data_IF_208649832076
#
_entry.id   IF_208649832076
#
_cell.length_a   1.000
_cell.length_b   1.000
_cell.length_c   1.000
_cell.angle_alpha   90.00
_cell.angle_beta   90.00
_cell.angle_gamma   90.00
#
_symmetry.space_group_name_H-M   'P 1'
#
loop_
_entity.id
_entity.type
_entity.pdbx_description
1 polymer ?
#
# COMPACT_ATOMS: atom_id res chain seq x y z
N UNK A 1 11.51 6.97 16.89
CA UNK A 1 10.74 5.80 16.75
C UNK A 1 11.08 4.93 15.01
N UNK A 2 11.07 3.41 15.15
CA UNK A 2 11.36 2.49 14.21
C UNK A 2 10.60 1.41 13.51
N UNK A 3 10.60 1.40 12.12
CA UNK A 3 9.52 0.43 11.27
C UNK A 3 10.22 -0.27 11.17
N UNK A 4 9.90 -1.76 10.99
CA UNK A 4 10.16 -2.64 10.31
C UNK A 4 9.01 -4.11 10.05
N UNK A 5 9.71 -4.54 9.17
CA UNK A 5 8.81 -6.20 8.90
C UNK A 5 9.25 -7.37 9.25
N UNK A 6 8.65 -8.46 9.48
CA UNK A 6 9.32 -9.91 9.53
C UNK A 6 8.60 -10.48 8.17
N UNK A 7 8.15 -9.78 7.35
CA UNK A 7 7.27 -10.39 5.80
C UNK A 7 8.40 -10.28 5.09
N UNK A 8 9.51 -9.41 4.82
CA UNK A 8 10.60 -8.58 4.10
C UNK A 8 11.39 -7.75 4.93
N UNK A 9 12.90 -7.95 4.44
CA UNK A 9 13.74 -7.14 4.81
C UNK A 9 13.80 -5.91 4.20
N UNK A 10 14.13 -4.92 4.81
CA UNK A 10 14.39 -3.24 4.07
C UNK A 10 15.02 -3.31 2.96
N UNK A 11 14.69 -2.82 1.78
CA UNK A 11 15.28 -2.57 0.83
C UNK A 11 14.90 -3.92 -0.10
N UNK A 12 15.06 -4.69 0.17
CA UNK A 12 14.60 -6.08 -0.56
C UNK A 12 13.18 -6.54 -1.14
N UNK A 13 13.31 -7.52 -1.81
CA UNK A 13 11.94 -7.73 -2.80
C UNK A 13 10.73 -8.52 -1.77
N UNK A 14 9.74 -7.84 -2.04
CA UNK A 14 8.28 -8.09 -0.75
C UNK A 14 8.01 -9.47 -1.80
N UNK A 15 8.04 -10.73 -0.73
CA UNK A 15 7.13 -11.92 -0.90
C UNK A 15 5.97 -11.76 -1.87
N UNK A 16 6.15 -12.68 -2.76
CA UNK A 16 4.26 -13.11 -3.69
C UNK A 16 3.20 -12.81 -2.89
N UNK A 17 3.17 -13.84 -1.93
CA UNK A 17 1.71 -13.52 -0.85
C UNK A 17 1.51 -12.04 -0.60
N UNK A 18 2.45 -11.51 -0.74
CA UNK A 18 1.63 -9.77 -0.13
C UNK A 18 1.54 -8.86 -1.34
N UNK A 19 1.62 -9.56 -2.64
CA UNK A 19 1.28 -8.92 -3.48
C UNK A 19 -0.26 -9.34 -4.92
N UNK A 20 -1.02 -7.99 -4.93
CA UNK A 20 -1.89 -7.78 -5.43
C UNK A 20 -1.79 -9.10 -6.89
N UNK A 21 -0.89 -9.27 -7.59
CA UNK A 21 -0.25 -10.11 -8.95
C UNK A 21 0.97 -10.32 -8.81
N UNK A 22 0.91 -11.78 -9.34
CA UNK A 22 2.27 -12.51 -9.84
C UNK A 22 2.94 -12.81 -11.59
N UNK A 23 3.56 -12.45 -12.06
CA UNK A 23 4.37 -12.87 -13.04
C UNK A 23 3.35 -14.44 -13.32
N UNK A 24 2.91 -14.59 -14.84
CA UNK A 24 1.85 -15.75 -15.26
C UNK A 24 2.64 -15.88 -17.11
N UNK A 25 3.31 -16.64 -17.09
CA UNK A 25 4.13 -17.24 -18.24
C UNK A 25 3.03 -16.70 -19.85
N UNK A 26 1.78 -17.37 -19.54
CA UNK A 26 0.82 -17.23 -20.08
C UNK A 26 0.34 -15.92 -20.48
N UNK A 27 -0.42 -15.12 -19.53
CA UNK A 27 -1.42 -14.04 -19.54
C UNK A 27 -0.33 -12.96 -18.69
N UNK A 28 1.10 -13.16 -19.05
CA UNK A 28 1.71 -12.00 -18.21
C UNK A 28 1.86 -11.72 -16.34
N UNK A 29 -0.10 -11.60 -15.94
CA UNK A 29 0.17 -11.39 -14.76
C UNK A 29 -1.10 -12.28 -14.52
N UNK A 30 -1.32 -13.07 -12.72
CA UNK A 30 -2.32 -13.42 -12.41
C UNK A 30 -2.32 -12.79 -10.73
N UNK A 31 -3.78 -12.96 -10.35
CA UNK A 31 -3.93 -12.51 -9.02
C UNK A 31 -3.24 -13.58 -7.56
N UNK A 32 -2.29 -12.99 -7.19
CA UNK A 32 -1.71 -13.53 -5.83
C UNK A 32 -2.88 -13.36 -4.23
N UNK A 33 -2.30 -13.93 -3.32
CA UNK A 33 -3.02 -13.61 -2.19
C UNK A 33 -3.32 -12.78 -1.62
N UNK A 34 -2.87 -11.65 -1.78
CA UNK A 34 -3.05 -10.29 -1.81
C UNK A 34 -2.88 -10.29 -0.27
N UNK A 35 -2.11 -10.21 1.20
CA UNK A 35 -1.91 -10.37 2.02
C UNK A 35 -1.55 -9.35 2.36
N UNK A 36 -1.81 -8.37 3.34
CA UNK A 36 -1.23 -7.44 3.81
C UNK A 36 -0.07 -7.78 4.76
N UNK A 37 1.37 -7.18 5.09
CA UNK A 37 2.55 -8.07 5.32
C UNK A 37 2.28 -7.56 6.99
N UNK A 38 3.27 -8.19 7.14
CA UNK A 38 3.37 -8.23 8.73
C UNK A 38 4.34 -6.81 9.05
N UNK A 39 3.80 -5.91 10.45
CA UNK A 39 4.79 -4.36 10.46
C UNK A 39 4.62 -4.33 11.70
N UNK A 40 5.86 -3.98 12.55
CA UNK A 40 6.36 -3.87 14.09
C UNK A 40 6.78 -2.24 14.14
N UNK A 41 6.60 -1.91 15.52
CA UNK A 41 7.57 -0.54 15.59
C UNK A 41 7.76 -0.04 17.04
N UNK A 42 8.95 0.40 17.29
CA UNK A 42 9.24 0.64 18.51
C UNK A 42 9.42 2.25 18.53
N UNK A 43 9.85 2.79 20.18
CA UNK A 43 10.15 4.35 20.07
C UNK A 43 8.97 5.32 19.74
N UNK A 44 7.72 4.74 19.86
CA UNK A 44 6.58 5.90 19.88
C UNK A 44 6.87 6.63 20.66
N UNK A 45 6.89 8.40 20.47
CA UNK A 45 6.65 9.28 20.89
C UNK A 45 5.91 9.05 22.40
N UNK A 46 6.04 9.61 23.70
CA UNK A 46 5.16 9.56 24.94
C UNK A 46 3.61 10.65 24.46
N UNK A 47 4.26 11.56 23.78
CA UNK A 47 3.56 12.81 23.51
C UNK A 47 2.05 12.42 22.18
N UNK A 48 2.06 11.06 22.20
CA UNK A 48 1.60 10.12 20.57
C UNK A 48 0.22 10.28 21.11
N UNK A 49 -1.29 10.81 20.42
CA UNK A 49 -2.66 10.18 21.04
C UNK A 49 -3.07 9.37 19.66
N UNK A 50 -2.43 9.06 18.39
CA UNK A 50 -2.60 8.22 17.40
C UNK A 50 -1.35 7.63 16.57
N UNK A 51 -2.16 6.81 16.01
CA UNK A 51 -0.64 6.62 14.92
C UNK A 51 -2.03 6.69 13.33
N UNK A 52 -0.70 6.79 12.25
CA UNK A 52 -1.20 6.67 11.05
C UNK A 52 -0.33 5.80 9.96
N UNK A 53 -0.42 5.14 9.60
CA UNK A 53 0.19 4.39 8.37
C UNK A 53 -0.17 4.78 6.94
N UNK A 54 0.81 5.28 5.79
CA UNK A 54 0.47 5.01 4.83
C UNK A 54 1.54 4.49 3.79
N UNK A 55 0.88 3.25 2.32
CA UNK A 55 1.83 2.68 1.99
C UNK A 55 1.76 3.38 0.49
N UNK A 56 2.60 3.33 -0.01
CA UNK A 56 2.45 3.60 -1.63
C UNK A 56 3.69 3.97 -2.23
N UNK A 57 3.50 3.44 -3.83
CA UNK A 57 4.74 3.31 -4.75
C UNK A 57 4.33 4.51 -5.24
N UNK A 58 5.83 5.34 -4.87
CA UNK A 58 5.97 6.29 -5.68
C UNK A 58 6.99 6.64 -7.06
N UNK A 59 6.87 4.74 -8.03
CA UNK A 59 7.30 4.89 -8.86
C UNK A 59 6.24 4.82 -9.98
N UNK A 60 5.02 5.02 -9.74
CA UNK A 60 4.23 4.65 -11.04
C UNK A 60 3.86 5.65 -12.02
N UNK A 61 3.95 5.06 -13.18
CA UNK A 61 4.27 5.94 -14.74
C UNK A 61 2.69 6.94 -14.64
N UNK A 62 3.42 7.93 -14.47
CA UNK A 62 2.49 9.47 -15.05
C UNK A 62 1.54 9.63 -15.91
N UNK A 63 1.59 8.16 -17.11
CA UNK A 63 0.50 8.01 -17.92
C UNK A 63 0.75 6.26 -18.26
N UNK A 64 -0.36 6.12 -18.70
CA UNK A 64 -0.83 4.50 -18.97
C UNK A 64 -0.35 4.30 -20.54
N UNK A 65 0.05 4.99 -21.52
CA UNK A 65 -0.16 4.74 -23.13
C UNK A 65 0.38 3.80 -23.26
N UNK A 66 1.52 3.23 -22.67
CA UNK A 66 2.06 1.81 -22.99
C UNK A 66 2.29 0.74 -21.89
N UNK A 67 1.49 0.96 -20.75
CA UNK A 67 1.22 0.52 -19.46
C UNK A 67 0.84 -1.00 -20.23
N UNK A 68 1.44 -2.13 -19.92
CA UNK A 68 0.57 -2.99 -20.10
C UNK A 68 0.43 -3.56 -21.60
N UNK A 69 1.24 -3.13 -22.25
CA UNK A 69 0.73 -3.52 -24.09
C UNK A 69 2.12 -4.48 -24.94
N UNK A 70 1.55 -5.42 -25.19
CA UNK A 70 2.11 -6.14 -25.78
C UNK A 70 3.10 -5.70 -26.99
N UNK A 71 4.61 -5.87 -26.95
CA UNK A 71 5.56 -5.21 -27.91
C UNK A 71 5.62 -3.34 -27.78
N UNK A 72 5.47 -3.14 -26.07
CA UNK A 72 5.91 -1.87 -25.64
C UNK A 72 6.34 -2.34 -24.24
N UNK A 73 7.28 -1.00 -24.05
CA UNK A 73 7.89 -0.92 -22.59
C UNK A 73 7.60 0.43 -21.95
N UNK A 74 7.41 0.49 -20.81
CA UNK A 74 7.04 1.63 -20.07
C UNK A 74 8.69 2.45 -19.71
N UNK A 75 8.76 3.58 -20.40
CA UNK A 75 10.17 3.83 -20.43
C UNK A 75 11.00 4.46 -18.53
N UNK A 76 11.95 3.94 -18.38
CA UNK A 76 12.91 3.92 -17.10
C UNK A 76 12.46 5.86 -16.62
N UNK A 77 12.47 6.87 -17.72
CA UNK A 77 12.79 8.09 -17.74
C UNK A 77 11.19 8.71 -17.94
N UNK A 78 10.45 8.06 -18.27
CA UNK A 78 9.15 8.69 -17.94
C UNK A 78 8.78 9.27 -16.41
N UNK A 79 8.40 10.37 -16.11
CA UNK A 79 7.78 10.93 -14.86
C UNK A 79 6.76 10.28 -13.84
N UNK A 80 7.13 9.86 -12.68
CA UNK A 80 6.43 9.11 -11.86
C UNK A 80 5.52 9.61 -10.82
N UNK A 81 4.61 9.05 -10.52
CA UNK A 81 3.78 9.39 -9.93
C UNK A 81 3.39 8.54 -8.54
N UNK A 82 2.84 9.18 -7.46
CA UNK A 82 2.12 8.36 -6.09
C UNK A 82 0.84 7.28 -6.16
N UNK A 83 0.96 6.05 -6.25
CA UNK A 83 -0.06 5.34 -6.23
C UNK A 83 -0.38 4.69 -4.23
N UNK A 84 -1.41 4.78 -4.27
CA UNK A 84 -1.63 4.53 -2.40
C UNK A 84 -2.12 3.31 -2.15
N UNK A 85 -1.56 2.47 -1.90
CA UNK A 85 -1.41 1.08 -1.80
C UNK A 85 -2.63 0.39 -0.46
N UNK A 86 -2.41 1.64 0.51
CA UNK A 86 -2.79 1.60 1.97
C UNK A 86 -2.87 3.03 2.67
N UNK A 87 -3.88 2.75 3.24
CA UNK A 87 -3.83 3.92 4.37
C UNK A 87 -4.79 3.66 5.28
N UNK A 88 -4.31 3.61 6.63
CA UNK A 88 -4.72 3.43 7.81
C UNK A 88 -4.89 4.11 8.99
N UNK A 89 -5.39 4.62 9.73
CA UNK A 89 -5.43 6.05 10.43
C UNK A 89 -6.41 5.81 11.84
N UNK A 90 -6.17 6.21 12.79
CA UNK A 90 -6.62 6.57 14.00
C UNK A 90 -6.23 5.32 14.87
N UNK A 91 -4.66 4.37 14.24
CA UNK A 91 -4.44 3.61 14.74
C UNK A 91 -4.11 4.05 16.54
N UNK A 92 -4.51 2.92 17.27
CA UNK A 92 -4.44 3.08 19.12
C UNK A 92 -2.71 3.64 19.00
N UNK A 93 -2.09 4.21 20.07
CA UNK A 93 -0.73 5.07 20.10
C UNK A 93 -0.07 3.84 20.88
N UNK A 94 -0.87 2.86 21.28
CA UNK A 94 -0.11 1.89 22.52
C UNK A 94 -0.10 0.70 21.97
N UNK A 95 -0.19 1.18 20.46
CA UNK A 95 -0.31 -0.89 19.50
C UNK A 95 1.20 -0.44 18.96
N UNK A 96 1.47 -1.69 18.90
CA UNK A 96 2.86 -1.76 19.00
C UNK A 96 3.34 -2.60 16.96
N UNK A 97 2.38 -3.05 16.35
CA UNK A 97 2.42 -4.32 15.63
C UNK A 97 0.89 -4.17 14.71
N UNK A 98 1.11 -4.74 13.49
CA UNK A 98 -0.14 -5.67 12.19
C UNK A 98 0.46 -6.48 12.25
N UNK A 99 -0.23 -8.03 12.37
CA UNK A 99 0.12 -9.10 12.21
C UNK A 99 0.13 -9.38 10.44
N UNK A 100 0.77 -9.88 9.63
CA UNK A 100 0.59 -10.64 8.70
C UNK A 100 -1.11 -10.96 8.05
N UNK A 101 -1.66 -10.65 7.38
CA UNK A 101 -2.87 -11.09 6.86
C UNK A 101 -3.97 -10.64 7.71
N UNK A 102 -3.90 -9.78 8.78
CA UNK A 102 -4.53 -9.26 9.36
C UNK A 102 -6.08 -8.61 8.88
N UNK A 103 -5.18 -7.75 7.79
CA UNK A 103 -6.20 -6.54 7.42
C UNK A 103 -6.66 -6.62 6.01
N UNK A 104 -5.93 -7.68 4.89
CA UNK A 104 -5.87 -8.35 4.20
C UNK A 104 -5.58 -9.74 3.85
N UNK A 105 -6.53 -10.50 3.33
CA UNK A 105 -6.14 -11.80 2.82
C UNK A 105 -6.57 -12.39 1.66
N UNK A 106 -6.48 -11.85 0.60
CA UNK A 106 -7.14 -12.35 -0.89
C UNK A 106 -7.66 -11.25 -1.35
N UNK A 107 -7.47 -11.34 -2.44
CA UNK A 107 -7.97 -10.24 -3.57
C UNK A 107 -9.98 -10.00 -3.82
N UNK A 108 -10.42 -9.07 -3.06
CA UNK A 108 -11.82 -8.59 -3.20
C UNK A 108 -12.30 -8.27 -4.36
N UNK A 109 -13.04 -9.04 -5.61
CA UNK A 109 -13.41 -8.28 -6.39
C UNK A 109 -14.20 -7.04 -6.14
N UNK A 110 -14.28 -5.90 -6.59
CA UNK A 110 -15.67 -4.76 -7.06
C UNK A 110 -15.52 -4.18 -5.32
N UNK A 111 -14.33 -4.44 -5.00
CA UNK A 111 -13.65 -3.40 -3.64
C UNK A 111 -13.79 -4.35 -2.17
N UNK A 112 -13.23 -3.23 -1.51
CA UNK A 112 -13.94 -3.76 0.01
C UNK A 112 -13.69 -2.86 1.05
N UNK A 113 -15.48 -3.08 1.63
CA UNK A 113 -16.02 -1.97 2.78
C UNK A 113 -15.25 -1.62 3.67
N UNK A 114 -15.47 -0.35 3.91
CA UNK A 114 -14.85 1.03 4.54
C UNK A 114 -15.31 2.08 5.43
N UNK A 115 -15.54 2.93 5.60
CA UNK A 115 -14.19 3.16 6.77
C UNK A 115 -13.77 2.08 7.74
N UNK A 116 -14.97 1.96 8.43
CA UNK A 116 -14.88 1.33 9.76
C UNK A 116 -14.78 0.33 9.22
N UNK A 117 -13.67 -0.51 10.02
CA UNK A 117 -13.69 -2.09 10.30
C UNK A 117 -13.79 -3.05 11.10
N UNK A 118 -15.03 -3.49 10.86
CA UNK A 118 -15.40 -4.85 12.07
C UNK A 118 -14.90 -5.74 12.23
N UNK A 119 -14.55 -5.42 13.73
CA UNK A 119 -13.50 -6.90 14.64
C UNK A 119 -12.04 -6.85 13.91
N UNK A 120 -11.79 -5.20 13.84
CA UNK A 120 -10.45 -4.38 14.05
C UNK A 120 -9.62 -5.19 15.25
N UNK A 121 -7.94 -5.79 14.45
CA UNK A 121 -7.25 -5.88 15.78
C UNK A 121 -7.06 -4.47 16.17
N UNK A 122 -7.01 -3.51 15.76
CA UNK A 122 -6.77 -2.22 16.14
C UNK A 122 -8.06 -1.33 16.34
N UNK A 123 -8.72 -1.37 17.74
CA UNK A 123 -9.78 -0.67 18.04
C UNK A 123 -9.74 0.69 17.52
N UNK A 124 -10.86 1.14 16.86
CA UNK A 124 -11.36 2.34 16.58
C UNK A 124 -10.24 3.00 15.00
N UNK A 125 -9.31 2.11 14.56
CA UNK A 125 -9.24 2.27 13.08
C UNK A 125 -9.75 2.37 12.12
N UNK A 126 -9.40 3.07 11.48
CA UNK A 126 -9.72 3.64 9.96
C UNK A 126 -9.23 3.59 8.58
N UNK A 127 -10.11 2.62 7.57
CA UNK A 127 -9.25 2.80 6.12
C UNK A 127 -9.49 3.96 5.83
N UNK A 128 -8.81 4.45 4.59
CA UNK A 128 -8.78 4.97 3.71
C UNK A 128 -8.99 4.38 2.20
N UNK A 129 -9.62 4.46 1.34
CA UNK A 129 -9.64 4.16 -0.14
C UNK A 129 -8.10 4.29 -0.45
N UNK A 130 -7.46 2.80 -1.59
CA UNK A 130 -6.69 2.70 -2.25
C UNK A 130 -7.00 3.19 -3.37
N UNK A 131 -5.58 3.42 -4.52
CA UNK A 131 -5.71 3.94 -6.05
C UNK A 131 -6.27 2.85 -7.28
N UNK A 132 -6.64 2.02 -6.36
CA UNK A 132 -7.25 0.86 -7.26
C UNK A 132 -8.69 0.92 -7.46
N UNK A 133 -9.40 1.45 -6.51
CA UNK A 133 -10.45 2.20 -6.84
C UNK A 133 -11.05 3.06 -7.78
N UNK A 134 -9.50 4.24 -7.93
CA UNK A 134 -9.34 4.74 -9.68
C UNK A 134 -9.35 3.42 -10.62
N UNK A 135 -8.16 2.75 -10.36
CA UNK A 135 -7.36 2.02 -11.82
C UNK A 135 -8.83 1.42 -12.14
N UNK A 136 -9.64 0.44 -11.10
CA UNK A 136 -10.54 -0.43 -11.52
C UNK A 136 -12.04 0.91 -12.09
N UNK A 137 -11.55 1.91 -12.33
CA UNK A 137 -13.10 2.37 -11.99
C UNK A 137 -13.83 2.32 -13.09
N UNK A 138 -13.29 1.59 -14.41
CA UNK A 138 -13.57 1.34 -15.50
C UNK A 138 -13.76 -0.25 -16.02
N UNK A 139 -13.77 -0.98 -15.21
CA UNK A 139 -13.47 -2.45 -15.33
C UNK A 139 -14.93 -3.00 -15.02
N UNK A 140 -15.08 -3.38 -15.53
CA UNK A 140 -16.60 -4.37 -15.34
C UNK A 140 -17.03 -5.53 -14.31
N UNK A 141 -15.65 -6.19 -13.98
CA UNK A 141 -15.39 -7.45 -12.53
C UNK A 141 -15.20 -6.37 -11.76
N UNK A 142 -14.09 -5.60 -11.96
CA UNK A 142 -13.02 -4.91 -10.59
C UNK A 142 -13.87 -3.67 -9.83
N UNK A 143 -14.59 -2.52 -10.73
CA UNK A 143 -15.11 -1.53 -10.05
C UNK A 143 -15.36 -1.11 -8.85
N UNK A 144 -15.20 -0.75 -8.40
CA UNK A 144 -15.76 -0.35 -6.92
C UNK A 144 -14.72 0.10 -5.50
N UNK A 145 -14.89 0.36 -4.44
CA UNK A 145 -14.35 1.30 -3.72
C UNK A 145 -13.71 0.34 -3.12
N UNK A 146 -11.91 0.43 -2.81
CA UNK A 146 -11.31 -0.48 -1.88
C UNK A 146 -10.69 -0.13 -1.01
N UNK A 147 -11.25 -0.05 0.14
CA UNK A 147 -10.65 0.10 1.41
C UNK A 147 -9.42 -0.12 1.97
N UNK A 148 -8.67 -0.31 2.50
CA UNK A 148 -7.35 -0.69 3.10
C UNK A 148 -6.18 -1.48 2.24
N UNK A 149 -6.08 -2.74 2.05
CA UNK A 149 -4.27 -2.61 2.04
C UNK A 149 -5.21 -3.20 0.37
N UNK A 150 -4.19 -3.24 -0.48
CA UNK A 150 -3.98 -4.03 -1.84
C UNK A 150 -2.30 -3.87 -2.46
N UNK A 151 -2.25 -5.18 -2.45
CA UNK A 151 -0.64 -5.06 -2.57
C UNK A 151 0.02 -4.70 -3.96
N UNK A 152 1.37 -5.02 -4.25
CA UNK A 152 2.08 -4.68 -5.18
C UNK A 152 1.33 -5.04 -6.66
N UNK A 153 1.42 -4.78 -7.93
CA UNK A 153 1.02 -5.02 -9.20
C UNK A 153 1.06 -3.69 -10.43
N UNK A 154 2.82 -3.84 -10.43
CA UNK A 154 3.44 -2.54 -10.91
C UNK A 154 2.58 -3.26 -12.82
N UNK A 155 3.07 -2.86 -13.55
CA UNK A 155 2.96 -3.17 -14.67
C UNK A 155 4.14 -4.46 -15.46
N UNK A 156 3.74 -4.95 -16.45
CA UNK A 156 4.52 -6.27 -16.46
C UNK A 156 5.57 -5.85 -17.29
N UNK A 157 5.55 -4.72 -17.63
CA UNK A 157 6.16 -3.86 -19.43
C UNK A 157 7.18 -3.07 -18.46
N UNK A 158 7.35 -2.65 -17.12
CA UNK A 158 7.91 -1.29 -16.76
C UNK A 158 9.57 -1.87 -16.34
N UNK A 159 10.31 -0.65 -17.06
CA UNK A 159 11.60 -0.35 -17.40
C UNK A 159 12.26 -0.73 -16.13
N UNK A 160 11.71 -0.57 -14.66
CA UNK A 160 12.64 -0.65 -13.65
C UNK A 160 11.62 -0.95 -12.85
N UNK A 161 11.97 -1.81 -11.88
CA UNK A 161 11.88 -1.98 -10.53
C UNK A 161 11.07 -1.28 -9.63
N UNK A 162 9.59 -1.55 -8.73
CA UNK A 162 9.04 -0.68 -7.81
C UNK A 162 9.17 -0.70 -6.96
N UNK A 163 9.12 0.44 -5.82
CA UNK A 163 9.16 0.68 -4.84
C UNK A 163 8.01 1.06 -3.99
N UNK A 164 7.96 0.41 -2.88
CA UNK A 164 6.58 0.17 -1.86
C UNK A 164 7.20 0.66 -0.36
N UNK A 165 6.93 1.77 -0.47
CA UNK A 165 7.20 2.33 0.96
C UNK A 165 5.75 2.72 2.16
N UNK A 166 6.22 1.65 3.50
CA UNK A 166 5.43 1.79 4.23
C UNK A 166 6.07 3.09 5.29
N UNK A 167 5.08 3.78 5.52
CA UNK A 167 5.59 5.32 6.66
C UNK A 167 4.40 5.04 7.83
N UNK A 168 4.58 5.04 8.73
CA UNK A 168 4.24 5.16 10.24
C UNK A 168 4.51 6.59 10.71
N UNK A 169 3.40 7.41 11.14
CA UNK A 169 3.66 8.38 11.28
C UNK A 169 2.97 8.88 12.97
N UNK A 170 3.75 9.12 13.68
CA UNK A 170 3.28 9.43 15.39
C UNK A 170 2.33 10.79 15.25
N UNK A 171 1.03 10.74 15.71
CA UNK A 171 0.40 11.92 15.57
C UNK A 171 0.25 12.44 17.15
N UNK A 172 -0.01 14.42 17.17
CA UNK A 172 -0.43 14.66 18.72
C UNK A 172 -2.13 14.76 18.89
N UNK A 173 -2.82 14.38 18.03
CA UNK A 173 -3.97 14.69 17.77
C UNK A 173 -4.77 12.71 17.80
N UNK A 174 -5.67 12.89 18.51
CA UNK A 174 -6.29 11.70 18.68
C UNK A 174 -7.18 10.74 17.71
N UNK A 175 -7.40 11.63 16.34
CA UNK A 175 -8.46 11.33 15.89
C UNK A 175 -8.04 12.59 14.52
N UNK A 176 -8.20 11.48 13.44
CA UNK A 176 -7.77 12.62 11.93
C UNK A 176 -9.28 12.47 11.80
N UNK A 177 -9.73 14.45 11.07
CA UNK A 177 -11.14 15.17 10.65
C UNK A 177 -11.46 14.48 9.86
N UNK A 178 -11.20 13.47 9.39
CA UNK A 178 -11.87 12.75 7.81
C UNK A 178 -12.91 11.45 7.99
N UNK A 179 -13.73 11.87 7.16
CA UNK A 179 -14.97 10.95 7.39
C UNK A 179 -15.42 10.27 6.14
N UNK A 180 -16.18 9.52 5.80
CA UNK A 180 -16.80 8.68 4.61
C UNK A 180 -15.26 8.04 4.36
N UNK A 181 -15.36 8.37 2.86
CA UNK A 181 -13.88 7.95 1.63
C UNK A 181 -13.38 9.13 1.62
N UNK A 182 -12.18 8.55 2.03
CA UNK A 182 -10.91 8.83 2.40
C UNK A 182 -9.63 8.79 1.33
N UNK A 183 -8.58 9.91 0.37
CA UNK A 183 -7.73 8.68 0.13
C UNK A 183 -6.76 9.13 0.71
N UNK A 184 -5.42 8.18 0.32
CA UNK A 184 -3.80 8.66 0.26
C UNK A 184 -3.62 10.11 0.74
N UNK A 185 -3.81 10.65 -0.38
CA UNK A 185 -3.33 12.21 -0.26
C UNK A 185 -4.33 12.96 0.87
N UNK A 186 -4.90 13.11 0.97
CA UNK A 186 -6.46 13.97 2.28
C UNK A 186 -5.67 13.50 3.71
N UNK A 187 -5.19 11.85 3.87
CA UNK A 187 -4.75 11.22 4.92
C UNK A 187 -3.49 12.33 4.65
N UNK A 188 -2.39 12.36 3.87
CA UNK A 188 -1.14 12.66 4.02
C UNK A 188 -1.14 14.37 4.23
N UNK A 189 -2.05 15.19 3.78
CA UNK A 189 -2.62 16.49 3.83
C UNK A 189 -3.04 16.59 5.60
N UNK A 190 -3.88 15.69 6.06
CA UNK A 190 -4.74 16.12 7.19
C UNK A 190 -3.42 15.89 8.49
N UNK A 191 -2.41 15.03 8.24
CA UNK A 191 -1.30 14.51 9.05
C UNK A 191 -0.26 16.12 9.39
N UNK A 192 -0.45 16.95 8.38
CA UNK A 192 0.20 17.98 8.18
C UNK A 192 -0.03 18.50 9.13
N UNK A 193 1.36 19.56 10.25
CA UNK A 193 1.37 20.04 11.07
C UNK A 193 1.20 19.04 12.45
N UNK A 194 1.14 18.03 12.88
CA UNK A 194 0.71 16.99 13.42
C UNK A 194 1.49 15.68 13.92
N UNK A 195 2.65 15.76 12.90
CA UNK A 195 3.77 14.85 12.95
C UNK A 195 4.55 14.75 14.12
N UNK A 196 4.93 14.17 15.28
CA UNK A 196 5.61 13.85 16.23
C UNK A 196 6.80 13.02 15.68
N UNK A 197 6.85 12.09 14.89
CA UNK A 197 7.89 11.38 14.44
C UNK A 197 7.28 10.50 13.85
N UNK A 198 7.97 10.32 12.65
CA UNK A 198 7.56 9.30 11.57
C UNK A 198 8.94 7.90 11.16
N UNK A 199 8.32 6.92 10.89
CA UNK A 199 9.42 6.11 10.34
C UNK A 199 8.89 4.99 9.00
N UNK A 200 10.15 4.86 8.40
CA UNK A 200 9.76 3.94 7.18
C UNK A 200 10.70 2.48 6.68
N UNK A 201 9.59 2.13 6.47
CA UNK A 201 10.59 0.43 5.58
C UNK A 201 9.97 0.76 4.37
N UNK A 202 10.91 0.07 3.28
CA UNK A 202 10.53 0.13 1.82
C UNK A 202 10.88 -1.51 1.53
N UNK A 203 10.40 -1.95 0.81
CA UNK A 203 10.58 -2.90 -0.47
C UNK A 203 10.50 -3.12 -1.95
N UNK A 204 10.67 -3.60 -2.55
CA UNK A 204 10.43 -3.77 -4.24
C UNK A 204 9.88 -4.80 -4.39
N UNK A 205 9.40 -4.56 -6.36
CA UNK A 205 8.43 -5.79 -6.77
C UNK A 205 8.71 -5.13 -8.02
N UNK A 206 8.57 -6.19 -8.58
CA UNK A 206 8.35 -5.73 -10.61
C UNK A 206 7.64 -6.97 -10.64
N UNK A 207 6.73 -7.15 -11.57
CA UNK A 207 6.22 -8.24 -12.89
C UNK A 207 6.78 -8.31 -14.18
N UNK A 208 7.59 -7.37 -14.50
CA UNK A 208 9.07 -7.46 -15.76
C UNK A 208 10.44 -8.89 -15.19
N UNK A 209 9.76 -10.03 -16.33
CA UNK A 209 10.44 -10.87 -15.80
C UNK A 209 12.15 -10.57 -16.24
N UNK A 210 12.37 -9.67 -16.94
CA UNK A 210 13.77 -9.30 -16.92
C UNK A 210 14.35 -8.73 -16.02
N UNK A 211 13.41 -8.13 -14.89
CA UNK A 211 14.10 -7.43 -13.95
C UNK A 211 14.00 -8.26 -12.64
N UNK A 212 13.56 -9.60 -12.75
CA UNK A 212 13.32 -10.37 -11.25
C UNK A 212 15.25 -10.70 -11.18
N UNK A 213 15.43 -10.47 -10.05
CA UNK A 213 16.76 -11.03 -9.34
C UNK A 213 16.74 -12.75 -9.56
N UNK A 214 17.92 -13.02 -10.52
CA UNK A 214 18.02 -14.62 -10.69
C UNK A 214 18.69 -14.55 -9.48
N UNK A 215 17.94 -15.72 -8.47
CA UNK A 215 18.33 -15.88 -7.02
C UNK A 215 19.47 -16.73 -7.15
#
# INVERSE_FOLDING_TARGET
>A
MKLWSDSFKGGAAIPSEFAFCVIDPATHVTLSANKNPHLAWSDVPPAAKSLALIVHDPDVPSRGDDVNQEGKTVPADLPRVDFFHWTLIDIPAGAQQIAAASFANGVTPRGKSGPAIPNSPLPGARHGINDYTGWFAQDADMSGAYFGYDGPCPPWNDAIVHRYVFTLYALDIASLPLDGQFSGAQVRAAIDGHILAQASVSGSYTLNPTLVATS
#
